data_IF_691920607766
#
_entry.id   IF_691920607766
#
_cell.length_a   1.000
_cell.length_b   1.000
_cell.length_c   1.000
_cell.angle_alpha   90.00
_cell.angle_beta   90.00
_cell.angle_gamma   90.00
#
_symmetry.space_group_name_H-M   'P 1'
#
loop_
_entity.id
_entity.type
_entity.pdbx_description
1 polymer ?
#
# COMPACT_ATOMS: atom_id res chain seq x y z
N UNK A 1 -7.76 -18.84 27.82
CA UNK A 1 -8.17 -17.62 28.50
C UNK A 1 -8.12 -16.42 26.66
N UNK A 2 -9.19 -16.72 26.11
CA UNK A 2 -9.50 -15.89 24.87
C UNK A 2 -10.31 -14.49 25.40
N UNK A 3 -9.40 -13.51 24.91
CA UNK A 3 -10.05 -11.86 24.80
C UNK A 3 -10.69 -11.77 24.02
N UNK A 4 -12.12 -12.24 23.56
CA UNK A 4 -12.71 -11.63 22.37
C UNK A 4 -13.17 -10.08 22.66
N UNK A 5 -12.27 -9.29 22.32
CA UNK A 5 -12.36 -7.41 21.61
C UNK A 5 -13.32 -7.47 20.91
N UNK A 6 -15.04 -7.56 21.47
CA UNK A 6 -16.40 -6.91 21.45
C UNK A 6 -16.37 -5.32 21.23
N UNK A 7 -16.08 -4.81 19.93
CA UNK A 7 -16.40 -3.30 19.39
C UNK A 7 -17.43 -2.99 20.22
N UNK A 8 -16.83 -2.47 21.72
CA UNK A 8 -18.27 -1.66 22.95
C UNK A 8 -18.91 -0.72 21.80
N UNK A 9 -20.12 -0.70 21.61
CA UNK A 9 -21.48 -0.09 21.73
C UNK A 9 -21.40 1.46 21.57
N UNK A 10 -20.15 1.85 22.15
CA UNK A 10 -19.76 3.35 22.66
C UNK A 10 -19.40 4.31 20.92
N UNK A 11 -18.73 2.93 20.21
CA UNK A 11 -18.74 3.68 18.97
C UNK A 11 -19.01 4.03 18.15
N UNK A 12 -20.68 3.52 17.88
CA UNK A 12 -21.36 3.62 17.18
C UNK A 12 -21.99 5.39 16.75
N UNK A 13 -21.54 6.16 17.73
CA UNK A 13 -22.69 7.73 17.36
C UNK A 13 -21.33 8.09 16.72
N UNK A 14 -20.44 8.33 15.91
CA UNK A 14 -19.41 8.96 14.92
C UNK A 14 -20.08 9.21 13.88
N UNK A 15 -20.55 10.21 13.39
CA UNK A 15 -20.99 10.63 12.02
C UNK A 15 -20.12 10.00 11.08
N UNK A 16 -20.85 9.12 9.83
CA UNK A 16 -20.04 8.70 9.09
C UNK A 16 -19.57 9.83 8.15
N UNK A 17 -17.84 10.07 7.78
CA UNK A 17 -17.62 10.75 7.30
C UNK A 17 -18.57 10.91 5.65
N UNK A 18 -18.23 12.26 5.17
CA UNK A 18 -19.31 12.80 3.92
C UNK A 18 -18.30 13.12 3.24
N UNK A 19 -17.13 13.80 3.66
CA UNK A 19 -15.86 14.13 2.76
C UNK A 19 -14.74 13.26 2.35
N UNK A 20 -13.66 13.75 1.70
CA UNK A 20 -12.60 12.96 1.56
C UNK A 20 -11.66 13.37 3.09
N UNK A 21 -11.78 14.49 2.72
CA UNK A 21 -10.88 14.96 4.29
C UNK A 21 -11.64 14.70 5.33
N UNK A 22 -12.77 14.77 5.91
CA UNK A 22 -13.22 14.44 6.94
C UNK A 22 -13.16 12.50 7.09
N UNK A 23 -12.86 11.97 6.09
CA UNK A 23 -12.56 10.37 5.97
C UNK A 23 -11.29 9.88 6.27
N UNK A 24 -10.12 11.11 5.75
CA UNK A 24 -8.85 11.01 6.29
C UNK A 24 -8.97 11.02 7.45
N UNK A 25 -9.64 11.96 8.39
CA UNK A 25 -9.06 12.21 9.53
C UNK A 25 -10.03 11.05 10.17
N UNK A 26 -11.07 10.36 10.18
CA UNK A 26 -11.53 9.72 10.70
C UNK A 26 -10.94 8.33 10.80
N UNK A 27 -10.19 8.24 9.61
CA UNK A 27 -9.67 6.89 9.14
C UNK A 27 -8.21 6.70 9.78
N UNK A 28 -7.13 8.01 10.13
CA UNK A 28 -6.17 8.16 10.51
C UNK A 28 -6.43 8.37 12.38
N UNK A 29 -7.39 8.76 12.60
CA UNK A 29 -7.65 8.62 14.09
C UNK A 29 -8.40 7.06 14.86
N UNK A 30 -8.79 6.63 14.14
CA UNK A 30 -9.64 4.99 13.75
C UNK A 30 -8.06 3.96 13.96
N UNK A 31 -7.11 4.08 12.98
CA UNK A 31 -5.64 3.30 13.03
C UNK A 31 -4.85 3.90 13.86
N UNK A 32 -5.00 5.11 14.36
CA UNK A 32 -3.75 5.93 15.53
C UNK A 32 -4.32 4.53 16.99
N UNK A 33 -5.62 4.85 17.24
CA UNK A 33 -5.69 3.82 18.18
C UNK A 33 -5.89 2.45 18.10
N UNK A 34 -5.45 2.04 17.51
CA UNK A 34 -5.56 0.50 16.89
C UNK A 34 -4.37 -0.26 17.40
N UNK A 35 -4.20 -1.63 17.69
CA UNK A 35 -3.32 -2.24 17.90
C UNK A 35 -2.79 -2.80 16.06
N UNK A 36 -2.85 -1.80 15.44
CA UNK A 36 -1.67 -2.40 13.73
C UNK A 36 -0.63 -1.89 13.80
N UNK A 37 0.06 -2.03 13.26
CA UNK A 37 1.72 -2.50 12.88
C UNK A 37 1.61 -1.66 11.32
N UNK A 38 2.56 -0.57 11.48
CA UNK A 38 2.89 -0.22 10.16
C UNK A 38 3.82 -0.33 9.32
N UNK A 39 4.02 -0.45 8.22
CA UNK A 39 5.74 -0.70 7.47
C UNK A 39 5.22 -1.35 6.25
N UNK A 40 4.01 -1.13 5.96
CA UNK A 40 3.85 -2.31 5.13
C UNK A 40 3.74 -1.63 3.54
N UNK A 41 4.37 -0.35 3.40
CA UNK A 41 4.34 0.63 2.07
C UNK A 41 3.80 2.05 2.83
N UNK A 42 3.68 2.22 4.12
CA UNK A 42 3.64 3.40 4.71
C UNK A 42 3.94 3.45 6.33
N UNK A 43 4.63 4.59 7.16
CA UNK A 43 5.31 4.29 8.46
C UNK A 43 4.41 4.97 9.91
N UNK A 44 3.15 5.37 9.10
CA UNK A 44 2.04 5.81 9.75
C UNK A 44 1.02 5.84 9.43
N UNK A 45 0.05 6.19 10.84
CA UNK A 45 -1.40 6.50 10.17
C UNK A 45 -2.03 6.96 9.16
N UNK A 46 -1.59 8.50 9.04
CA UNK A 46 -2.14 9.14 8.33
C UNK A 46 -2.11 8.94 6.67
N UNK A 47 -0.69 8.68 6.46
CA UNK A 47 -0.59 8.04 4.82
C UNK A 47 -1.10 6.71 4.57
N UNK A 48 -1.56 5.62 5.84
CA UNK A 48 -2.22 4.40 5.61
C UNK A 48 -3.52 5.12 5.44
N UNK A 49 -4.05 5.63 6.12
CA UNK A 49 -5.60 6.18 5.94
C UNK A 49 -5.71 7.42 4.43
N UNK A 50 -4.62 7.93 3.98
CA UNK A 50 -4.81 8.23 2.41
C UNK A 50 -4.73 7.71 1.14
N UNK A 51 -3.81 6.71 1.74
CA UNK A 51 -4.24 5.06 0.43
C UNK A 51 -5.24 4.77 0.59
N UNK A 52 -5.48 4.75 1.81
CA UNK A 52 -6.82 4.18 1.76
C UNK A 52 -8.75 4.57 1.46
N UNK A 53 -8.20 6.31 1.32
CA UNK A 53 -9.08 6.94 1.72
C UNK A 53 -9.50 7.38 -0.25
N UNK A 54 -7.94 7.97 -0.49
CA UNK A 54 -8.20 8.07 -1.64
C UNK A 54 -8.20 6.70 -3.17
N UNK A 55 -8.12 5.49 -2.65
CA UNK A 55 -8.18 4.36 -3.64
C UNK A 55 -9.92 4.13 -3.53
N UNK A 56 -10.51 4.39 -2.42
CA UNK A 56 -11.94 4.14 -2.33
C UNK A 56 -12.97 5.52 -3.19
N UNK A 57 -12.27 6.57 -3.09
CA UNK A 57 -12.50 7.99 -3.92
C UNK A 57 -12.45 7.89 -4.86
N UNK A 58 -11.75 6.88 -5.49
CA UNK A 58 -11.03 6.93 -7.11
C UNK A 58 -9.89 8.12 -7.32
N UNK A 59 -9.38 8.47 -6.34
CA UNK A 59 -8.58 9.70 -6.35
C UNK A 59 -6.81 9.34 -7.02
N UNK A 60 -5.95 10.33 -7.47
CA UNK A 60 -4.86 9.86 -7.23
C UNK A 60 -4.32 9.98 -6.17
N UNK A 61 -2.83 9.26 -5.64
CA UNK A 61 -2.44 9.77 -4.63
C UNK A 61 -1.60 11.47 -4.55
N UNK A 62 -1.20 12.01 -5.88
CA UNK A 62 -0.90 12.77 -5.71
C UNK A 62 -1.75 13.79 -5.93
N UNK A 63 -3.16 14.15 -5.69
CA UNK A 63 -3.99 14.92 -5.43
C UNK A 63 -3.56 16.17 -4.57
N UNK A 64 -3.91 17.39 -4.75
CA UNK A 64 -3.73 18.10 -4.32
C UNK A 64 -4.92 18.74 -3.04
N UNK A 65 -4.85 19.30 -1.67
CA UNK A 65 -5.76 19.77 -0.75
C UNK A 65 -7.09 19.84 -1.28
N UNK A 66 -7.37 20.55 -2.67
CA UNK A 66 -8.96 20.77 -3.55
C UNK A 66 -9.95 19.75 -2.99
N UNK A 67 -9.02 18.11 -3.34
CA UNK A 67 -10.26 16.99 -3.13
C UNK A 67 -10.68 17.01 -1.65
N UNK A 68 -9.79 17.30 -0.64
CA UNK A 68 -10.39 17.35 0.45
C UNK A 68 -12.31 17.68 0.49
N UNK A 69 -12.42 18.32 0.13
CA UNK A 69 -13.83 19.08 0.48
C UNK A 69 -14.82 18.42 -0.44
N UNK A 70 -14.25 17.34 -1.55
CA UNK A 70 -15.26 16.00 -2.35
C UNK A 70 -15.88 15.77 -1.29
N UNK A 71 -17.33 15.65 -1.98
CA UNK A 71 -18.41 14.69 -0.80
C UNK A 71 -18.23 12.73 -1.55
N UNK A 72 -18.08 12.48 -0.78
CA UNK A 72 -17.98 10.74 -0.86
C UNK A 72 -19.31 10.19 -1.06
N UNK A 73 -18.97 9.26 -2.35
CA UNK A 73 -20.78 8.69 -2.45
C UNK A 73 -20.52 7.46 -0.94
N UNK A 74 -21.68 6.90 -1.27
CA UNK A 74 -22.66 6.01 0.30
C UNK A 74 -21.80 4.43 -0.24
N UNK A 75 -21.32 4.26 -1.35
CA UNK A 75 -20.75 3.36 -1.92
C UNK A 75 -19.44 3.33 -1.66
N UNK A 76 -18.58 4.21 -1.77
CA UNK A 76 -17.17 4.86 -1.34
C UNK A 76 -17.16 4.97 0.65
N UNK A 77 -18.06 5.49 0.86
CA UNK A 77 -18.13 5.50 2.68
C UNK A 77 -18.64 4.10 2.72
N UNK A 78 -19.29 3.00 2.41
CA UNK A 78 -19.24 1.67 2.91
C UNK A 78 -17.86 0.93 2.34
N UNK A 79 -17.61 1.49 1.44
CA UNK A 79 -16.31 0.30 1.05
C UNK A 79 -14.98 0.60 1.99
N UNK A 80 -14.58 2.00 2.30
CA UNK A 80 -13.94 2.29 3.39
C UNK A 80 -13.85 1.67 4.53
N UNK A 81 -15.49 1.77 5.40
CA UNK A 81 -15.30 0.87 6.58
C UNK A 81 -15.12 0.00 6.25
N UNK A 82 -15.50 -1.01 5.49
CA UNK A 82 -14.98 -2.25 5.66
C UNK A 82 -13.80 -2.63 5.52
N UNK A 83 -13.08 -1.77 4.38
CA UNK A 83 -11.58 -1.85 4.87
C UNK A 83 -11.36 -1.64 5.66
N UNK A 84 -11.46 -1.13 6.44
CA UNK A 84 -10.93 0.04 7.87
C UNK A 84 -10.73 -0.96 9.25
N UNK A 85 -12.69 -1.64 8.78
CA UNK A 85 -12.72 -2.75 9.85
C UNK A 85 -11.70 -4.00 9.84
N UNK A 86 -11.17 -4.39 8.42
CA UNK A 86 -10.92 -5.71 8.15
C UNK A 86 -9.30 -5.16 8.49
N UNK A 87 -9.08 -3.68 8.14
CA UNK A 87 -7.62 -3.63 8.87
C UNK A 87 -7.41 -3.83 10.47
N UNK A 88 -8.19 -3.65 10.53
CA UNK A 88 -8.38 -3.29 12.38
C UNK A 88 -8.29 -4.62 12.93
N UNK A 89 -9.71 -5.39 12.72
CA UNK A 89 -10.18 -6.70 13.33
C UNK A 89 -9.08 -7.41 13.05
N UNK A 90 -8.84 -8.01 11.39
CA UNK A 90 -8.05 -8.75 11.04
C UNK A 90 -6.62 -8.58 11.05
N UNK A 91 -6.14 -7.36 11.43
CA UNK A 91 -4.72 -7.15 10.88
C UNK A 91 -4.14 -6.69 9.64
N UNK A 92 -5.05 -7.13 9.13
CA UNK A 92 -4.62 -7.39 7.39
C UNK A 92 -3.54 -6.32 7.06
N UNK A 93 -2.51 -6.01 6.23
CA UNK A 93 -1.74 -5.51 5.86
C UNK A 93 -2.92 -4.31 4.36
N UNK A 94 -3.17 -3.74 4.17
CA UNK A 94 -3.49 -2.45 3.53
C UNK A 94 -3.54 -2.96 2.08
N UNK A 95 -2.01 -3.07 1.87
CA UNK A 95 -1.62 -3.72 0.51
C UNK A 95 -2.89 -4.18 0.28
N UNK A 96 -2.24 -5.83 0.41
CA UNK A 96 -3.69 -7.16 0.40
C UNK A 96 -4.89 -6.79 0.15
N UNK A 97 -5.34 -5.64 0.94
CA UNK A 97 -6.70 -5.30 1.24
C UNK A 97 -7.19 -4.55 -0.04
N UNK A 98 -5.99 -3.96 -0.55
CA UNK A 98 -6.32 -2.78 -2.20
C UNK A 98 -5.85 -3.94 -3.45
N UNK A 99 -5.14 -5.07 -3.21
CA UNK A 99 -4.72 -5.62 -4.04
C UNK A 99 -3.49 -4.63 -4.87
N UNK A 100 -2.89 -3.44 -4.24
CA UNK A 100 -2.03 -2.84 -4.68
C UNK A 100 -0.78 -2.55 -3.73
N UNK A 101 0.31 -2.44 -4.24
CA UNK A 101 1.39 -1.64 -3.90
C UNK A 101 2.58 -1.26 -5.03
N UNK A 102 3.11 -0.79 -4.34
CA UNK A 102 4.73 0.38 -5.04
C UNK A 102 5.44 -0.03 -4.60
N UNK A 103 6.36 -0.38 -5.66
CA UNK A 103 7.54 -0.57 -5.89
C UNK A 103 8.56 -0.08 -6.47
N UNK A 104 9.55 0.94 -6.18
CA UNK A 104 10.39 1.40 -6.93
C UNK A 104 10.22 2.62 -8.05
N UNK A 105 8.72 3.30 -7.54
CA UNK A 105 7.87 4.01 -8.29
C UNK A 105 6.59 3.59 -9.34
N UNK A 106 6.91 2.03 -9.16
CA UNK A 106 5.75 1.45 -9.95
C UNK A 106 5.04 0.61 -9.11
N UNK A 107 3.92 0.54 -10.07
CA UNK A 107 2.83 0.01 -8.96
C UNK A 107 2.18 -1.89 -9.47
N UNK A 108 2.23 -2.63 -8.41
CA UNK A 108 2.23 -3.95 -9.10
C UNK A 108 0.73 -4.78 -8.54
N UNK A 109 -0.10 -5.33 -8.80
CA UNK A 109 -0.72 -6.36 -7.84
C UNK A 109 -0.23 -6.70 -6.86
N UNK A 110 -0.85 -6.97 -5.51
CA UNK A 110 -0.26 -7.61 -4.48
C UNK A 110 -1.37 -8.40 -3.70
N UNK A 111 -0.87 -9.48 -3.72
CA UNK A 111 -2.10 -10.40 -2.60
C UNK A 111 -1.38 -11.27 -1.79
N UNK A 112 -2.14 -12.24 -0.77
CA UNK A 112 -1.38 -12.82 0.22
C UNK A 112 -0.61 -14.27 -0.39
N UNK A 113 -0.91 -14.26 -1.48
CA UNK A 113 -0.02 -15.31 -2.14
C UNK A 113 1.91 -14.82 -2.36
N UNK A 114 1.79 -13.77 -2.10
CA UNK A 114 3.46 -13.24 -2.16
C UNK A 114 3.44 -12.40 -1.28
N UNK A 115 4.94 -11.99 -0.70
CA UNK A 115 4.78 -10.90 0.25
C UNK A 115 4.87 -9.33 -0.14
N UNK A 116 4.35 -8.75 0.76
CA UNK A 116 4.26 -7.10 0.05
C UNK A 116 5.47 -6.74 -0.79
N UNK A 117 5.63 -6.22 -1.69
CA UNK A 117 6.86 -5.73 -2.07
C UNK A 117 7.62 -3.80 -1.13
N UNK A 118 9.05 -4.82 -0.43
CA UNK A 118 9.17 -3.47 0.11
C UNK A 118 10.71 -4.47 0.47
N UNK A 119 11.77 -3.41 -0.61
CA UNK A 119 13.10 -3.77 -0.31
C UNK A 119 14.13 -2.91 -0.55
N UNK A 120 14.84 -2.33 0.06
CA UNK A 120 16.52 -1.44 -0.09
C UNK A 120 16.75 -1.59 -1.83
N UNK A 121 16.59 -2.83 -2.61
CA UNK A 121 16.76 -2.69 -4.08
C UNK A 121 16.22 -2.34 -4.15
N UNK A 122 14.81 -1.30 -4.66
CA UNK A 122 14.20 -0.29 -5.19
C UNK A 122 14.91 1.02 -5.08
N UNK A 123 15.66 1.62 -4.21
CA UNK A 123 16.72 2.23 -4.25
C UNK A 123 18.50 2.03 -4.87
N UNK A 124 18.49 1.14 -5.05
CA UNK A 124 19.93 0.41 -6.46
C UNK A 124 19.20 0.63 -7.63
N UNK A 125 18.21 -0.07 -7.64
CA UNK A 125 17.78 -0.04 -8.94
C UNK A 125 17.51 1.64 -9.76
N UNK A 126 16.82 2.44 -8.98
CA UNK A 126 16.43 4.01 -9.12
C UNK A 126 18.58 4.66 -9.19
N UNK A 127 19.06 4.00 -8.45
CA UNK A 127 20.50 4.67 -8.88
C UNK A 127 21.43 3.94 -9.72
N UNK A 128 20.82 3.11 -10.52
CA UNK A 128 21.49 2.41 -11.84
C UNK A 128 22.81 1.52 -10.86
N UNK A 129 22.27 0.66 -9.85
CA UNK A 129 23.06 -0.16 -8.47
C UNK A 129 24.36 0.40 -8.57
N UNK A 130 24.57 1.82 -8.30
CA UNK A 130 26.04 2.68 -7.83
C UNK A 130 25.85 2.40 -6.45
N UNK A 131 26.89 2.56 -5.93
CA UNK A 131 28.19 2.25 -6.53
C UNK A 131 28.58 1.01 -6.53
N UNK A 132 27.57 0.12 -6.53
CA UNK A 132 28.14 -1.58 -6.57
C UNK A 132 28.47 -2.32 -7.68
N UNK A 133 27.86 -1.46 -8.49
CA UNK A 133 27.90 -1.75 -10.60
C UNK A 133 28.54 -0.79 -11.05
N UNK A 134 29.16 -0.72 -11.69
CA UNK A 134 30.21 0.30 -12.55
C UNK A 134 30.69 -0.08 -13.65
N UNK A 135 30.07 -1.06 -14.40
CA UNK A 135 29.83 -1.37 -15.41
C UNK A 135 29.39 -0.96 -16.55
N UNK A 136 29.45 -1.33 -17.64
CA UNK A 136 28.34 -0.86 -18.83
C UNK A 136 27.04 -1.54 -18.21
N UNK A 137 25.63 -1.00 -18.94
CA UNK A 137 24.94 -1.57 -18.75
C UNK A 137 24.40 -3.31 -18.99
N UNK A 138 23.80 -3.64 -17.72
CA UNK A 138 23.69 -5.30 -17.60
C UNK A 138 22.89 -6.04 -18.53
N UNK A 139 22.93 -6.63 -19.47
CA UNK A 139 22.50 -7.62 -20.78
C UNK A 139 21.89 -8.04 -20.30
N UNK A 140 21.88 -9.32 -19.04
CA UNK A 140 21.23 -10.82 -18.37
C UNK A 140 21.26 -9.99 -16.87
N UNK A 141 19.97 -10.64 -16.60
CA UNK A 141 19.95 -10.07 -14.77
C UNK A 141 19.29 -11.30 -14.39
N UNK A 142 18.90 -12.00 -13.67
CA UNK A 142 18.45 -13.14 -12.60
C UNK A 142 17.65 -12.58 -10.93
N UNK A 143 16.66 -12.66 -11.30
CA UNK A 143 15.93 -12.36 -9.89
C UNK A 143 15.46 -13.82 -9.74
N UNK A 144 16.13 -13.90 -8.21
CA UNK A 144 16.46 -15.20 -7.74
C UNK A 144 15.33 -15.49 -6.60
N UNK A 145 14.23 -16.32 -6.20
CA UNK A 145 13.38 -16.25 -5.41
C UNK A 145 12.21 -15.10 -5.41
N UNK A 146 11.75 -14.51 -6.83
CA UNK A 146 11.10 -13.61 -7.65
C UNK A 146 10.04 -13.10 -6.57
N UNK A 147 9.35 -14.06 -6.34
CA UNK A 147 8.01 -14.19 -5.12
C UNK A 147 7.23 -13.47 -6.36
N UNK A 148 6.16 -12.33 -6.33
CA UNK A 148 5.52 -11.66 -7.00
C UNK A 148 6.55 -10.74 -7.96
N UNK A 149 7.63 -11.06 -8.36
CA UNK A 149 8.59 -10.54 -9.55
C UNK A 149 8.60 -8.96 -9.53
N UNK A 150 8.26 -8.34 -8.14
CA UNK A 150 8.49 -6.68 -8.43
C UNK A 150 10.01 -6.26 -8.46
N UNK A 151 10.67 -6.86 -7.94
CA UNK A 151 12.33 -6.61 -7.89
C UNK A 151 12.55 -6.58 -9.54
N UNK A 152 12.51 -7.38 -10.38
CA UNK A 152 12.97 -7.94 -11.70
C UNK A 152 11.99 -7.77 -12.78
N UNK A 153 10.99 -6.99 -12.24
CA UNK A 153 10.21 -6.24 -13.39
C UNK A 153 10.31 -4.66 -13.33
N UNK A 154 10.50 -4.17 -12.27
CA UNK A 154 11.09 -2.92 -11.94
C UNK A 154 12.45 -2.61 -12.73
N UNK A 155 13.32 -3.72 -12.46
CA UNK A 155 14.47 -4.02 -13.50
C UNK A 155 14.68 -4.04 -14.67
N UNK A 156 13.60 -4.80 -15.30
CA UNK A 156 12.93 -4.81 -16.79
C UNK A 156 13.12 -3.21 -17.50
N UNK A 157 11.49 -2.45 -16.28
CA UNK A 157 11.40 -1.54 -16.28
C UNK A 157 12.68 -0.30 -16.43
N UNK A 158 13.70 -0.41 -15.76
CA UNK A 158 14.47 1.02 -16.15
C UNK A 158 15.89 0.19 -17.06
N UNK A 159 15.96 -0.90 -16.73
CA UNK A 159 16.66 -1.58 -17.52
C UNK A 159 16.40 -1.85 -19.08
N UNK A 160 15.77 -0.99 -20.01
CA UNK A 160 15.11 -1.67 -20.99
C UNK A 160 16.17 -2.83 -22.11
N UNK A 161 16.97 -2.82 -22.63
CA UNK A 161 18.28 -3.59 -22.69
C UNK A 161 18.66 -4.86 -22.25
N UNK A 162 18.53 -4.84 -21.22
CA UNK A 162 18.59 -6.02 -20.32
C UNK A 162 17.31 -7.14 -20.46
N UNK A 163 18.21 -8.36 -20.54
CA UNK A 163 17.18 -9.46 -20.57
C UNK A 163 17.36 -10.00 -19.08
N UNK A 164 16.17 -10.20 -18.33
CA UNK A 164 15.38 -10.47 -16.97
C UNK A 164 14.87 -11.29 -16.88
N UNK A 165 15.43 -12.48 -16.12
CA UNK A 165 15.27 -14.10 -15.95
C UNK A 165 14.43 -13.55 -14.70
N UNK A 166 13.30 -14.67 -14.80
CA UNK A 166 12.37 -14.31 -13.13
C UNK A 166 12.65 -15.98 -12.86
N UNK A 167 13.38 -16.51 -11.62
CA UNK A 167 12.64 -18.07 -10.93
C UNK A 167 12.28 -18.14 -9.66
N UNK A 168 11.28 -18.53 -9.49
CA UNK A 168 10.80 -18.80 -7.88
C UNK A 168 10.63 -20.75 -7.99
N UNK A 169 10.01 -21.05 -6.96
CA UNK A 169 9.87 -22.24 -6.16
C UNK A 169 7.88 -22.72 -6.59
#
# INVERSE_FOLDING_TARGET
MGYTCTMTATESSREQPRTVGEALQYCSEVLEKSAVHFGHGTDNAWDEAAQLVFFVAELPLESDDSVLRQPLSNKAVARLLSYLDQRVTQKLPLPYLLHRAWFAGLEFCCDQRAIIPRSPIAELILGDFQPWYSGDSPKRILDLCCGGGCIGLAVAHYFPDAHVDLLDI
#
